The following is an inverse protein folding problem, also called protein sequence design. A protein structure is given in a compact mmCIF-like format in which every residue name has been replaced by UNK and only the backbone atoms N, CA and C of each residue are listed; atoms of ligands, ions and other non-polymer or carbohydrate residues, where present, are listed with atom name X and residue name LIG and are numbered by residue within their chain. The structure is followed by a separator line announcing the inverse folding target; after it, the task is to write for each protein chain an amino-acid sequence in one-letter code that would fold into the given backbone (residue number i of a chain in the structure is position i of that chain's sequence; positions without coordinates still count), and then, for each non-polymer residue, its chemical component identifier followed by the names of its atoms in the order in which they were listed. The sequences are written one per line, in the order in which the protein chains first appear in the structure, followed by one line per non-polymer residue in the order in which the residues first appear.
data_IF_735364442304
#
_entry.id   IF_735364442304
#
_cell.length_a   1.000
_cell.length_b   1.000
_cell.length_c   1.000
_cell.angle_alpha   90.00
_cell.angle_beta   90.00
_cell.angle_gamma   90.00
#
_symmetry.space_group_name_H-M   'P 1'
#
loop_
_entity.id
_entity.type
_entity.pdbx_description
1 polymer ?
#
# COMPACT_ATOMS: atom_id res chain seq x y z
N UNK A 1 -21.35 51.95 10.84
CA UNK A 1 -22.63 52.75 10.69
C UNK A 1 -23.04 53.83 9.54
N UNK A 2 -23.51 53.98 8.71
CA UNK A 2 -23.81 54.58 7.50
C UNK A 2 -22.34 54.77 6.30
N UNK A 3 -22.67 54.52 5.29
CA UNK A 3 -23.52 55.34 3.99
C UNK A 3 -22.80 57.07 3.59
N UNK A 4 -22.10 56.86 2.31
CA UNK A 4 -23.29 56.73 0.99
C UNK A 4 -22.71 57.34 0.11
N UNK A 5 -22.11 56.46 -0.94
CA UNK A 5 -23.14 56.06 -2.41
C UNK A 5 -23.16 57.69 -3.26
N UNK A 6 -22.94 57.53 -4.36
CA UNK A 6 -23.78 58.43 -5.38
C UNK A 6 -22.66 58.75 -6.71
N UNK A 7 -23.31 58.25 -7.80
CA UNK A 7 -22.74 58.78 -9.40
C UNK A 7 -23.11 59.82 -9.74
N UNK A 8 -23.07 59.79 -11.30
CA UNK A 8 -23.83 60.79 -12.05
C UNK A 8 -23.47 62.79 -12.57
N UNK A 9 -23.22 62.84 -13.65
CA UNK A 9 -23.60 62.96 -14.77
C UNK A 9 -22.57 63.82 -15.87
N UNK A 10 -22.03 63.53 -17.13
CA UNK A 10 -22.54 63.98 -18.21
C UNK A 10 -22.72 65.62 -18.52
N UNK A 11 -22.45 65.26 -20.44
CA UNK A 11 -22.68 66.52 -21.20
C UNK A 11 -21.93 67.50 -21.09
N UNK A 12 -21.62 68.92 -22.06
CA UNK A 12 -21.89 68.95 -23.21
C UNK A 12 -20.89 69.78 -24.06
N UNK A 13 -21.11 69.36 -25.24
CA UNK A 13 -20.21 70.62 -26.03
C UNK A 13 -19.13 70.32 -27.25
N UNK A 14 -18.89 70.17 -28.29
CA UNK A 14 -19.70 71.00 -29.52
C UNK A 14 -18.81 70.40 -30.99
N UNK A 15 -19.36 69.99 -32.02
CA UNK A 15 -19.84 70.39 -33.35
C UNK A 15 -19.13 71.03 -34.24
N UNK A 16 -19.63 70.09 -35.43
CA UNK A 16 -19.03 71.41 -36.23
C UNK A 16 -17.94 70.61 -37.49
N UNK A 17 -18.03 69.94 -38.57
CA UNK A 17 -19.07 70.49 -39.86
C UNK A 17 -18.46 69.31 -40.62
N UNK A 18 -19.21 68.78 -41.58
CA UNK A 18 -18.74 67.35 -42.80
C UNK A 18 -18.73 68.70 -44.03
N UNK A 19 -18.19 68.82 -45.22
CA UNK A 19 -18.48 68.25 -46.31
C UNK A 19 -18.22 67.10 -47.24
N UNK A 20 -18.65 66.65 -47.61
CA UNK A 20 -18.46 65.49 -48.95
C UNK A 20 -17.56 66.15 -50.18
N UNK A 21 -17.17 65.49 -51.00
CA UNK A 21 -16.78 65.11 -52.35
C UNK A 21 -16.24 64.17 -52.99
N UNK A 22 -16.15 62.94 -53.30
CA UNK A 22 -15.32 62.19 -54.41
C UNK A 22 -14.01 62.49 -55.07
N UNK A 23 -13.34 61.31 -55.07
CA UNK A 23 -13.45 60.41 -56.29
C UNK A 23 -12.69 59.39 -55.87
N UNK A 24 -12.78 58.30 -56.11
CA UNK A 24 -12.09 56.71 -56.61
C UNK A 24 -11.05 56.54 -57.03
N UNK A 25 -10.32 55.52 -56.15
CA UNK A 25 -9.77 54.31 -56.92
C UNK A 25 -9.28 52.99 -55.99
N UNK A 26 -9.80 51.96 -56.51
CA UNK A 26 -9.61 50.55 -55.59
C UNK A 26 -7.79 50.31 -55.98
N UNK A 27 -7.53 50.08 -55.09
CA UNK A 27 -6.23 48.67 -54.90
C UNK A 27 -6.23 47.63 -53.51
N UNK A 28 -7.37 46.65 -53.57
CA UNK A 28 -6.83 45.86 -52.88
C UNK A 28 -5.53 44.89 -52.61
N UNK A 29 -4.80 44.64 -51.56
CA UNK A 29 -3.10 44.19 -51.77
C UNK A 29 -3.99 42.75 -50.19
N UNK A 30 -3.80 41.88 -50.03
CA UNK A 30 -4.13 41.11 -49.00
C UNK A 30 -2.85 40.95 -48.10
N UNK A 31 -2.63 41.50 -46.70
CA UNK A 31 -1.98 41.26 -46.20
C UNK A 31 -1.75 39.61 -45.92
N UNK A 32 -0.91 39.10 -46.68
CA UNK A 32 -0.38 37.49 -46.04
C UNK A 32 0.62 38.03 -44.63
N UNK A 33 -0.92 36.79 -43.77
CA UNK A 33 0.12 36.82 -42.50
C UNK A 33 0.55 35.37 -42.23
N UNK A 34 1.90 35.18 -42.25
CA UNK A 34 2.87 34.28 -42.16
C UNK A 34 2.67 33.69 -40.68
N UNK A 35 1.31 32.95 -40.50
CA UNK A 35 1.31 32.45 -39.56
C UNK A 35 1.41 30.63 -39.22
N UNK A 36 2.88 30.23 -40.13
CA UNK A 36 2.75 28.94 -40.16
C UNK A 36 3.90 28.77 -39.25
N UNK A 37 4.06 27.93 -37.88
CA UNK A 37 5.03 27.70 -37.28
C UNK A 37 4.87 26.99 -35.72
N UNK A 38 4.23 28.55 -35.15
CA UNK A 38 4.06 28.29 -33.47
C UNK A 38 3.05 27.41 -32.87
N UNK A 39 1.59 27.58 -33.53
CA UNK A 39 0.51 26.31 -33.34
C UNK A 39 0.93 25.01 -33.27
N UNK A 40 1.67 24.51 -34.96
CA UNK A 40 2.23 23.36 -35.01
C UNK A 40 3.26 22.55 -34.29
N UNK A 41 3.99 23.87 -33.46
CA UNK A 41 5.01 23.35 -32.66
C UNK A 41 4.46 23.48 -31.14
N UNK A 42 3.54 24.00 -30.78
CA UNK A 42 2.75 24.00 -29.40
C UNK A 42 1.81 22.58 -29.52
N UNK A 43 1.19 22.20 -30.24
CA UNK A 43 0.46 21.60 -30.81
C UNK A 43 1.16 19.97 -30.37
N UNK A 44 2.40 19.81 -31.32
CA UNK A 44 3.36 18.84 -31.15
C UNK A 44 3.97 18.77 -29.81
N UNK A 45 4.48 19.69 -29.12
CA UNK A 45 4.71 19.38 -27.96
C UNK A 45 4.05 19.22 -26.42
N UNK A 46 2.81 19.78 -27.02
CA UNK A 46 1.56 18.83 -25.99
C UNK A 46 1.39 17.75 -25.92
N UNK A 47 1.44 16.87 -27.44
CA UNK A 47 0.76 16.17 -27.78
C UNK A 47 2.04 14.75 -27.83
N UNK A 48 3.62 15.10 -27.79
CA UNK A 48 4.80 15.07 -27.48
C UNK A 48 4.73 14.57 -25.87
N UNK A 49 4.14 15.44 -25.06
CA UNK A 49 4.61 15.74 -23.72
C UNK A 49 3.08 14.55 -23.05
N UNK A 50 1.69 14.65 -23.28
CA UNK A 50 0.91 13.86 -23.49
C UNK A 50 1.54 12.49 -23.71
N UNK A 51 2.12 11.91 -24.61
CA UNK A 51 2.61 10.95 -25.07
C UNK A 51 3.28 10.60 -24.21
N UNK A 52 4.48 11.12 -23.66
CA UNK A 52 5.57 10.70 -22.40
C UNK A 52 5.13 10.57 -21.39
N UNK A 53 3.77 10.93 -20.85
CA UNK A 53 3.28 10.76 -19.69
C UNK A 53 2.52 9.70 -19.45
N UNK A 54 1.90 9.20 -20.54
CA UNK A 54 1.01 7.75 -21.45
C UNK A 54 1.96 6.66 -20.94
N UNK A 55 3.54 6.80 -21.80
CA UNK A 55 4.18 5.84 -21.83
C UNK A 55 5.04 5.67 -20.51
N UNK A 56 4.90 6.73 -19.85
CA UNK A 56 5.20 6.58 -18.25
C UNK A 56 4.40 5.88 -17.71
N UNK A 57 2.94 6.20 -17.25
CA UNK A 57 2.56 5.69 -16.77
C UNK A 57 1.71 4.32 -17.36
N UNK A 58 2.08 3.92 -18.84
CA UNK A 58 2.12 2.76 -18.96
C UNK A 58 3.46 1.45 -18.52
N UNK A 59 4.14 2.08 -18.45
CA UNK A 59 5.18 1.23 -18.06
C UNK A 59 5.06 0.81 -16.36
N UNK A 60 4.62 1.90 -15.63
CA UNK A 60 4.39 1.81 -14.32
C UNK A 60 3.51 1.17 -13.97
N UNK A 61 2.12 0.78 -14.85
CA UNK A 61 1.00 -0.43 -14.99
C UNK A 61 1.47 -1.77 -15.55
N UNK A 62 2.23 -1.85 -16.12
CA UNK A 62 2.97 -3.10 -16.55
C UNK A 62 4.41 -3.42 -15.33
N UNK A 63 4.28 -2.60 -14.53
CA UNK A 63 5.71 -3.07 -13.39
C UNK A 63 4.39 -3.40 -12.09
N UNK A 64 3.65 -3.09 -12.53
CA UNK A 64 2.70 -3.37 -11.15
C UNK A 64 1.77 -4.55 -11.38
N UNK A 65 1.46 -4.65 -12.76
CA UNK A 65 0.63 -6.20 -13.54
C UNK A 65 2.06 -7.08 -13.09
N UNK A 66 2.95 -7.26 -13.37
CA UNK A 66 3.99 -7.70 -12.92
C UNK A 66 4.54 -8.17 -11.77
N UNK A 67 4.26 -7.43 -10.80
CA UNK A 67 4.18 -7.79 -9.27
C UNK A 67 3.16 -8.42 -8.71
N UNK A 68 1.85 -8.09 -9.23
CA UNK A 68 0.39 -8.71 -8.93
C UNK A 68 0.99 -10.06 -9.65
N UNK A 69 0.65 -10.44 -11.04
CA UNK A 69 1.46 -11.80 -10.89
C UNK A 69 2.41 -12.70 -10.44
N UNK A 70 3.22 -11.92 -9.67
CA UNK A 70 4.55 -12.81 -9.12
C UNK A 70 5.60 -11.68 -8.56
N UNK A 71 4.86 -11.26 -7.11
CA UNK A 71 5.82 -10.19 -6.33
C UNK A 71 7.23 -10.55 -5.79
N UNK A 72 7.13 -11.56 -5.87
CA UNK A 72 8.71 -12.27 -5.95
C UNK A 72 9.96 -11.93 -6.85
N UNK A 73 9.07 -10.99 -7.83
CA UNK A 73 9.98 -11.22 -8.83
C UNK A 73 10.16 -9.50 -8.88
N UNK A 74 10.16 -8.82 -7.79
CA UNK A 74 10.33 -7.25 -7.75
C UNK A 74 11.30 -6.70 -7.96
N UNK A 75 12.82 -7.44 -7.91
CA UNK A 75 14.07 -6.63 -8.05
C UNK A 75 14.33 -6.75 -9.70
N UNK A 76 13.31 -7.93 -10.36
CA UNK A 76 13.98 -7.38 -12.17
C UNK A 76 12.84 -6.50 -12.57
N UNK A 77 11.50 -6.66 -11.88
CA UNK A 77 10.41 -5.49 -11.88
C UNK A 77 10.95 -4.21 -12.12
N UNK A 78 11.75 -4.14 -10.87
CA UNK A 78 11.98 -2.58 -10.51
C UNK A 78 13.37 -2.13 -11.91
N UNK A 79 14.07 -3.39 -11.54
CA UNK A 79 15.28 -2.73 -12.90
C UNK A 79 15.04 -2.82 -14.28
N UNK A 80 13.61 -3.97 -14.72
CA UNK A 80 13.21 -3.39 -15.91
C UNK A 80 12.71 -1.88 -16.24
N UNK A 81 11.61 -1.39 -15.22
CA UNK A 81 10.90 -0.53 -15.14
C UNK A 81 12.11 1.09 -15.42
N UNK A 82 13.03 0.74 -14.43
CA UNK A 82 14.26 1.51 -14.14
C UNK A 82 14.90 2.00 -15.53
N UNK A 83 15.01 0.57 -16.96
CA UNK A 83 15.83 1.11 -17.75
C UNK A 83 14.51 0.88 -19.21
N UNK A 84 13.20 1.09 -18.96
CA UNK A 84 11.96 1.54 -19.28
C UNK A 84 11.82 2.72 -19.81
N UNK A 85 12.13 3.43 -18.34
CA UNK A 85 12.06 5.05 -18.27
C UNK A 85 13.42 6.01 -18.41
N UNK A 86 13.78 5.46 -19.54
CA UNK A 86 15.29 5.99 -20.20
C UNK A 86 15.00 7.86 -20.55
N UNK A 87 13.90 8.43 -21.63
CA UNK A 87 13.93 9.38 -21.76
C UNK A 87 14.01 10.64 -21.22
N UNK A 88 14.73 11.69 -20.93
CA UNK A 88 14.61 12.87 -20.61
C UNK A 88 13.87 13.48 -19.81
N UNK A 89 12.17 13.77 -20.46
CA UNK A 89 11.05 13.95 -19.67
C UNK A 89 10.75 13.25 -18.50
N UNK A 90 11.42 11.94 -18.33
CA UNK A 90 10.84 10.82 -17.17
C UNK A 90 12.21 10.73 -16.02
N UNK A 91 12.90 11.78 -16.42
CA UNK A 91 13.86 11.60 -15.12
C UNK A 91 13.49 11.74 -13.61
N UNK A 92 12.29 12.52 -13.43
CA UNK A 92 11.88 12.29 -11.74
C UNK A 92 11.30 10.98 -11.40
N UNK A 93 10.56 10.45 -12.33
CA UNK A 93 10.28 9.07 -12.02
C UNK A 93 11.24 7.92 -11.96
N UNK A 94 11.67 7.90 -12.97
CA UNK A 94 12.89 6.85 -12.83
C UNK A 94 13.89 7.25 -11.79
N UNK A 95 14.06 8.46 -10.74
CA UNK A 95 14.80 8.46 -9.78
C UNK A 95 13.98 8.02 -8.86
N UNK A 96 12.72 8.19 -8.90
CA UNK A 96 11.73 7.79 -7.46
C UNK A 96 11.93 6.30 -7.33
N UNK A 97 11.47 5.35 -9.40
CA UNK A 97 11.75 4.30 -9.16
C UNK A 97 13.28 3.76 -8.46
N UNK A 98 14.35 4.19 -9.04
CA UNK A 98 15.39 3.83 -8.71
C UNK A 98 15.98 4.31 -7.03
N UNK A 99 15.84 5.24 -6.26
CA UNK A 99 15.39 5.58 -5.04
C UNK A 99 14.74 4.40 -4.39
N UNK A 100 13.64 3.58 -5.22
CA UNK A 100 12.82 2.49 -4.44
C UNK A 100 13.58 1.15 -4.97
N UNK A 101 14.04 0.73 -5.96
CA UNK A 101 14.69 -0.42 -6.02
C UNK A 101 15.90 -0.52 -5.01
N UNK A 102 16.44 0.29 -4.81
CA UNK A 102 18.23 1.11 -4.00
C UNK A 102 17.65 0.71 -2.61
N UNK A 103 16.52 1.23 -2.02
CA UNK A 103 15.67 1.12 -0.94
C UNK A 103 15.49 -0.47 -0.36
N UNK A 104 14.35 -0.92 -1.52
CA UNK A 104 14.22 -2.30 -1.51
C UNK A 104 15.29 -3.78 -1.09
N UNK A 105 16.74 -3.18 -1.52
CA UNK A 105 17.33 -3.97 -1.46
C UNK A 105 18.07 -3.80 -0.22
N UNK A 106 18.41 -2.16 0.03
CA UNK A 106 19.05 -2.27 1.25
C UNK A 106 17.97 -2.66 2.56
N UNK A 107 17.06 -3.10 2.77
CA UNK A 107 16.07 -3.87 3.38
C UNK A 107 16.34 -5.31 3.24
N UNK A 108 16.53 -5.99 2.28
CA UNK A 108 17.03 -7.41 2.13
C UNK A 108 18.60 -7.61 3.45
N UNK A 109 19.33 -6.42 3.23
CA UNK A 109 20.81 -6.39 3.65
C UNK A 109 20.45 -6.40 5.27
N UNK A 110 21.54 -7.49 5.72
CA UNK A 110 22.09 -7.59 7.11
C UNK A 110 20.32 -8.17 7.79
N UNK A 111 20.75 -9.49 7.89
CA UNK A 111 19.33 -10.36 8.65
C UNK A 111 17.86 -10.18 8.40
N UNK A 112 17.66 -10.52 7.03
CA UNK A 112 16.20 -10.83 6.88
C UNK A 112 15.29 -10.19 7.28
N UNK A 113 15.08 -8.69 7.47
CA UNK A 113 14.68 -8.16 8.88
C UNK A 113 13.14 -8.39 8.66
N UNK A 114 12.56 -8.75 6.92
CA UNK A 114 10.94 -8.94 6.79
C UNK A 114 10.96 -9.72 5.67
N UNK A 115 9.97 -10.34 5.40
CA UNK A 115 9.65 -11.59 4.45
C UNK A 115 10.02 -11.00 3.17
N UNK A 116 10.14 -12.23 2.13
CA UNK A 116 10.24 -11.56 0.52
C UNK A 116 9.04 -11.05 0.25
N UNK A 117 7.65 -12.13 0.44
CA UNK A 117 6.27 -11.22 -0.25
C UNK A 117 5.84 -10.13 0.21
N UNK A 118 6.55 -9.91 1.66
CA UNK A 118 6.27 -8.06 2.22
C UNK A 118 7.16 -7.23 1.35
N UNK A 119 8.44 -7.46 0.60
CA UNK A 119 8.60 -6.23 -0.54
C UNK A 119 8.14 -5.99 -1.81
N UNK A 120 7.70 -7.46 -2.05
CA UNK A 120 7.20 -7.16 -3.33
C UNK A 120 5.98 -6.16 -3.31
N UNK A 121 5.33 -6.88 -1.86
CA UNK A 121 3.72 -6.41 -1.83
C UNK A 121 4.49 -4.48 -1.44
N UNK A 122 5.09 -4.02 -0.66
CA UNK A 122 5.78 -3.01 -0.79
C UNK A 122 6.25 -1.94 -1.83
N UNK A 123 6.67 -2.85 -2.62
CA UNK A 123 7.15 -2.29 -3.80
C UNK A 123 6.22 -1.94 -5.05
N UNK A 124 4.75 -2.81 -4.72
CA UNK A 124 3.78 -2.23 -5.65
C UNK A 124 3.05 -1.38 -5.09
N UNK A 125 3.08 -1.64 -3.99
CA UNK A 125 2.34 0.07 -3.20
C UNK A 125 3.34 1.33 -3.27
N UNK A 126 4.91 0.98 -3.35
CA UNK A 126 5.25 2.67 -3.66
C UNK A 126 5.19 2.94 -5.61
N UNK A 127 5.11 2.23 -6.01
CA UNK A 127 5.07 1.81 -7.34
C UNK A 127 3.18 2.53 -7.83
N UNK A 128 2.40 1.93 -7.33
CA UNK A 128 1.27 2.64 -7.59
C UNK A 128 0.71 4.14 -6.75
N UNK A 129 1.47 4.45 -5.24
CA UNK A 129 2.21 6.20 -5.43
C UNK A 129 2.42 6.81 -6.37
N UNK A 130 3.49 6.86 -7.12
CA UNK A 130 4.44 7.13 -8.42
C UNK A 130 3.06 7.62 -8.92
N UNK A 131 3.13 6.42 -9.11
CA UNK A 131 1.46 6.46 -10.85
C UNK A 131 0.71 7.46 -10.25
N UNK A 132 -0.15 7.37 -8.67
CA UNK A 132 -1.10 8.34 -8.32
C UNK A 132 -0.94 9.30 -8.68
N UNK A 133 0.75 9.83 -8.04
CA UNK A 133 1.22 11.19 -8.27
C UNK A 133 1.51 12.19 -9.53
N UNK A 134 1.63 11.10 -10.59
CA UNK A 134 2.09 11.43 -11.91
C UNK A 134 0.52 11.58 -12.63
N UNK A 135 -0.60 10.62 -12.08
CA UNK A 135 -1.78 11.15 -12.32
C UNK A 135 -2.82 11.99 -11.81
N UNK A 136 -1.89 13.29 -10.82
CA UNK A 136 -2.73 13.63 -9.58
C UNK A 136 -3.74 13.33 -9.04
N UNK A 137 -4.26 11.81 -8.93
CA UNK A 137 -4.74 11.04 -7.90
C UNK A 137 -4.99 11.57 -6.72
N UNK A 138 -5.66 10.80 -5.39
CA UNK A 138 -5.53 10.70 -4.34
C UNK A 138 -4.42 9.90 -4.24
N UNK A 139 -3.26 10.24 -3.16
CA UNK A 139 -2.43 9.43 -2.67
C UNK A 139 -2.57 8.46 -1.46
N UNK A 140 -2.60 7.21 -1.72
CA UNK A 140 -2.82 6.55 -0.42
C UNK A 140 -1.81 6.75 0.60
N UNK A 141 -2.27 6.85 1.67
CA UNK A 141 -1.27 6.57 2.72
C UNK A 141 -0.43 5.87 3.42
N UNK A 142 0.88 5.88 3.84
CA UNK A 142 1.60 4.85 4.21
C UNK A 142 1.71 4.22 5.44
N UNK A 143 1.22 3.25 5.66
CA UNK A 143 1.43 2.76 7.04
C UNK A 143 2.50 2.17 7.24
N UNK A 144 3.32 2.32 8.04
CA UNK A 144 4.80 2.14 8.84
C UNK A 144 5.03 0.63 8.84
N UNK A 145 5.82 -0.28 8.90
CA UNK A 145 5.41 -1.57 8.63
C UNK A 145 6.78 -2.00 9.12
N UNK A 146 6.21 -2.67 10.44
CA UNK A 146 7.02 -3.58 11.76
C UNK A 146 7.46 -4.93 10.99
N UNK A 147 8.63 -5.19 11.25
CA UNK A 147 9.23 -6.51 10.95
C UNK A 147 9.54 -7.16 11.83
N UNK A 148 10.58 -6.69 12.44
CA UNK A 148 10.71 -7.00 13.78
C UNK A 148 11.21 -6.57 14.90
N UNK A 149 11.19 -6.98 16.11
CA UNK A 149 12.18 -5.74 16.94
C UNK A 149 13.22 -6.42 17.96
N UNK A 150 14.19 -5.93 18.51
CA UNK A 150 15.94 -6.45 19.33
C UNK A 150 15.77 -5.53 20.50
N UNK A 151 15.34 -6.37 21.62
CA UNK A 151 14.98 -7.65 21.86
C UNK A 151 13.53 -8.05 21.37
N UNK A 152 13.11 -8.84 21.18
CA UNK A 152 11.24 -8.74 21.07
C UNK A 152 10.57 -8.70 22.37
N UNK A 153 11.47 -8.43 23.53
CA UNK A 153 10.55 -8.03 25.07
C UNK A 153 11.42 -7.68 25.38
N UNK A 154 11.70 -6.96 27.01
CA UNK A 154 11.90 -6.41 27.68
C UNK A 154 12.38 -7.10 28.76
N UNK A 155 13.30 -8.05 29.18
CA UNK A 155 13.03 -8.78 30.98
C UNK A 155 14.23 -7.87 31.53
N UNK A 156 12.75 -8.20 32.89
CA UNK A 156 13.62 -6.52 34.19
C UNK A 156 14.39 -7.79 35.18
N UNK A 157 14.26 -8.74 34.88
CA UNK A 157 15.48 -9.81 35.53
C UNK A 157 17.01 -9.65 35.53
N UNK A 158 17.45 -8.48 33.76
CA UNK A 158 18.46 -8.66 33.57
C UNK A 158 19.40 -7.36 34.14
N UNK A 159 20.69 -7.50 33.75
CA UNK A 159 20.92 -5.87 34.58
C UNK A 159 21.09 -5.24 33.27
N UNK A 160 20.49 -3.57 34.11
CA UNK A 160 20.39 -2.67 33.18
C UNK A 160 21.05 -2.04 31.77
N UNK A 161 22.54 -2.13 32.19
CA UNK A 161 23.34 -2.40 30.77
C UNK A 161 22.51 -3.41 29.43
N UNK A 162 22.34 -4.30 30.00
CA UNK A 162 21.91 -5.29 28.83
C UNK A 162 20.40 -5.13 28.49
N UNK A 163 19.40 -4.19 29.36
CA UNK A 163 18.04 -3.53 28.46
C UNK A 163 18.12 -2.21 27.97
N UNK A 164 18.91 -1.42 27.40
CA UNK A 164 19.15 0.08 27.26
C UNK A 164 18.74 0.40 26.01
N UNK A 165 18.16 -0.40 25.13
CA UNK A 165 17.70 -0.06 24.10
C UNK A 165 16.68 -0.59 23.25
N UNK A 166 15.57 -1.02 22.58
CA UNK A 166 15.02 -1.47 21.28
C UNK A 166 15.12 -0.84 19.99
N UNK A 167 15.53 -1.81 18.99
CA UNK A 167 15.81 -1.76 17.72
C UNK A 167 14.64 -2.12 17.08
N UNK A 168 14.02 -1.20 16.15
CA UNK A 168 12.83 -1.77 15.60
C UNK A 168 12.80 -1.89 14.18
N UNK A 169 12.99 -2.69 13.18
CA UNK A 169 13.77 -3.13 11.63
C UNK A 169 12.02 -3.20 11.17
N UNK A 170 11.92 -2.06 9.99
CA UNK A 170 11.00 -1.85 9.30
C UNK A 170 11.16 -1.04 7.73
N UNK A 171 10.07 -0.31 7.57
CA UNK A 171 9.73 0.33 6.38
C UNK A 171 8.93 1.38 7.07
N UNK A 172 9.22 2.96 6.25
CA UNK A 172 8.28 4.38 6.06
C UNK A 172 8.53 4.44 7.44
N UNK A 173 9.55 4.76 8.03
CA UNK A 173 9.56 5.24 9.78
C UNK A 173 10.09 6.57 9.88
N UNK A 174 10.61 7.13 8.63
CA UNK A 174 10.22 8.45 8.26
C UNK A 174 9.91 9.64 7.48
N UNK A 175 9.17 8.89 7.22
CA UNK A 175 7.26 9.09 6.50
C UNK A 175 5.89 9.23 6.86
N UNK A 176 5.88 8.72 8.39
CA UNK A 176 5.02 9.17 9.50
C UNK A 176 4.88 9.16 10.46
N UNK A 177 4.61 9.98 11.63
CA UNK A 177 4.44 10.16 12.88
C UNK A 177 3.89 8.60 13.34
N UNK A 178 5.01 7.95 14.10
CA UNK A 178 4.64 6.82 15.16
C UNK A 178 4.58 7.05 16.65
N UNK A 179 3.61 6.97 17.31
CA UNK A 179 3.63 7.29 19.12
C UNK A 179 4.18 6.15 19.97
N UNK A 180 4.66 6.04 20.53
CA UNK A 180 5.28 5.29 21.54
C UNK A 180 4.56 5.09 22.69
N UNK A 181 3.82 4.24 23.68
CA UNK A 181 3.12 4.09 25.02
C UNK A 181 3.69 3.26 25.62
N UNK A 182 4.70 3.08 26.87
CA UNK A 182 4.33 2.98 27.81
C UNK A 182 3.16 2.62 28.77
N UNK A 183 2.92 1.20 28.99
CA UNK A 183 1.97 0.90 29.39
C UNK A 183 2.27 0.50 31.00
N UNK A 184 1.56 0.84 31.85
CA UNK A 184 2.26 0.49 33.42
C UNK A 184 0.60 0.13 34.20
N UNK A 185 1.05 -0.30 35.42
CA UNK A 185 -0.41 -1.07 36.41
C UNK A 185 -1.20 0.68 36.79
N UNK A 186 -0.85 1.59 36.52
CA UNK A 186 -1.57 3.04 36.91
C UNK A 186 -1.44 4.01 35.88
N UNK A 187 -1.48 3.34 34.48
CA UNK A 187 -1.99 4.28 33.14
C UNK A 187 -1.13 3.95 32.53
N UNK A 188 -1.38 4.64 30.87
CA UNK A 188 -0.48 4.94 29.69
C UNK A 188 0.39 6.78 29.69
N UNK A 189 1.55 6.26 29.64
CA UNK A 189 2.65 7.22 29.37
C UNK A 189 3.15 7.35 27.55
N UNK A 190 3.04 8.28 26.80
CA UNK A 190 3.50 8.47 26.34
C UNK A 190 5.09 8.98 26.18
N UNK A 191 5.47 8.25 25.75
CA UNK A 191 7.08 7.97 25.69
C UNK A 191 7.89 8.06 23.91
N UNK A 192 7.32 8.86 23.31
CA UNK A 192 7.89 8.96 21.51
C UNK A 192 8.72 9.79 22.18
N UNK A 193 9.14 10.86 22.70
CA UNK A 193 10.13 11.46 22.89
C UNK A 193 11.88 10.96 22.53
N UNK A 194 11.54 9.51 23.57
CA UNK A 194 12.57 8.62 23.86
C UNK A 194 13.06 7.57 22.24
N UNK A 195 12.25 7.90 20.60
CA UNK A 195 11.77 7.34 20.21
C UNK A 195 12.80 8.14 18.93
N UNK A 196 14.37 7.62 18.10
CA UNK A 196 15.34 7.87 17.47
C UNK A 196 14.85 7.49 16.22
N UNK A 197 15.18 8.58 15.21
CA UNK A 197 14.10 7.50 13.44
C UNK A 197 15.68 8.00 12.99
N UNK A 198 16.67 6.53 13.17
CA UNK A 198 18.06 6.84 12.37
C UNK A 198 17.69 7.09 11.02
N UNK A 199 16.90 5.96 10.50
CA UNK A 199 16.72 5.64 9.07
C UNK A 199 15.15 5.34 8.59
N UNK A 200 15.01 5.60 7.13
CA UNK A 200 13.71 4.88 6.79
C UNK A 200 12.90 3.28 7.05
N UNK A 201 14.30 2.63 7.32
CA UNK A 201 14.31 1.34 8.04
C UNK A 201 14.65 0.60 9.46
N UNK A 202 15.20 1.69 9.96
CA UNK A 202 15.70 1.44 11.48
C UNK A 202 15.08 3.00 12.36
N UNK A 203 14.60 2.31 13.91
CA UNK A 203 14.40 3.37 14.71
C UNK A 203 15.04 2.68 15.89
N UNK A 204 15.15 3.35 16.84
CA UNK A 204 15.63 3.11 18.22
C UNK A 204 15.02 3.73 19.13
N UNK A 205 14.70 2.64 20.29
CA UNK A 205 14.02 3.34 21.38
C UNK A 205 14.82 3.45 22.41
N UNK A 206 15.15 4.73 23.26
CA UNK A 206 16.24 4.80 23.83
C UNK A 206 15.53 3.90 25.58
N UNK A 207 16.24 3.01 26.03
CA UNK A 207 15.25 1.90 27.57
C UNK A 207 16.64 2.44 28.49
N UNK A 208 17.94 3.49 28.26
CA UNK A 208 18.76 3.78 29.26
C UNK A 208 18.57 4.58 30.40
N UNK A 209 19.31 5.18 31.27
CA UNK A 209 18.81 5.87 32.23
C UNK A 209 18.31 7.43 31.94
N UNK A 210 18.62 7.94 30.87
CA UNK A 210 17.75 9.17 30.50
C UNK A 210 16.49 9.22 29.25
N UNK A 211 16.15 7.21 29.17
CA UNK A 211 15.10 6.85 27.79
C UNK A 211 13.96 6.76 28.51
N UNK A 212 13.22 6.11 28.33
CA UNK A 212 11.68 5.22 29.10
C UNK A 212 12.26 4.94 30.08
N UNK A 213 11.16 5.60 30.92
CA UNK A 213 11.59 5.11 32.33
C UNK A 213 10.58 3.43 32.63
N UNK A 214 11.30 2.59 32.45
CA UNK A 214 10.88 1.05 32.62
C UNK A 214 11.39 1.09 33.83
N UNK A 215 10.21 0.24 34.68
CA UNK A 215 10.20 -0.12 36.17
C UNK A 215 9.56 -1.80 36.19
N UNK A 216 9.11 -2.18 37.80
CA UNK A 216 8.70 -2.86 38.30
C UNK A 216 7.31 -3.05 37.66
N UNK A 217 6.96 -1.53 37.74
CA UNK A 217 4.94 -1.11 37.27
C UNK A 217 4.76 -1.35 35.78
N UNK A 218 6.07 -1.59 34.83
CA UNK A 218 5.97 -1.27 33.41
C UNK A 218 5.27 -3.03 32.96
N UNK A 219 4.57 -2.63 32.37
CA UNK A 219 3.48 -4.10 31.46
C UNK A 219 4.28 -4.62 30.04
N UNK A 220 4.19 -3.41 29.12
CA UNK A 220 4.38 -3.27 27.60
C UNK A 220 4.68 -2.03 27.00
N UNK A 221 5.57 -1.69 25.97
CA UNK A 221 5.41 -1.05 25.32
C UNK A 221 4.08 -1.22 24.03
N UNK A 222 3.35 -0.02 23.63
CA UNK A 222 2.95 0.08 22.24
C UNK A 222 3.07 0.79 21.26
N UNK A 223 3.83 0.53 19.89
CA UNK A 223 3.73 1.29 18.74
C UNK A 223 2.45 1.62 17.93
N UNK A 224 2.05 2.90 17.73
CA UNK A 224 0.60 3.43 17.44
C UNK A 224 1.35 4.17 16.37
N UNK A 225 0.28 3.95 15.17
CA UNK A 225 0.34 4.70 13.43
C UNK A 225 -1.40 5.16 13.73
N UNK A 226 -1.44 6.48 13.49
CA UNK A 226 -3.30 6.75 13.55
C UNK A 226 -3.45 6.79 14.33
N UNK A 227 -3.26 6.18 15.76
CA UNK A 227 -4.18 5.98 16.74
C UNK A 227 -4.26 4.52 16.87
N UNK A 228 -3.92 3.96 16.39
CA UNK A 228 -3.80 2.15 16.01
C UNK A 228 -2.91 1.76 16.07
N UNK A 229 -2.76 0.30 17.49
CA UNK A 229 -1.49 -0.23 17.87
C UNK A 229 -1.03 -1.39 16.67
N UNK A 230 -0.03 -0.57 16.18
CA UNK A 230 0.80 -1.88 15.08
C UNK A 230 1.91 -2.96 15.55
N UNK A 231 2.39 -2.20 17.07
CA UNK A 231 3.18 -3.81 17.48
C UNK A 231 2.75 -3.14 18.88
N UNK A 232 3.28 -4.58 19.62
CA UNK A 232 3.05 -4.25 21.28
C UNK A 232 4.49 -5.38 21.85
N UNK A 233 5.26 -4.94 22.85
CA UNK A 233 6.81 -5.42 23.72
C UNK A 233 5.96 -5.75 24.83
N UNK A 234 6.52 -6.79 25.25
CA UNK A 234 6.07 -7.01 26.34
C UNK A 234 7.26 -6.46 27.62
N UNK A 235 7.34 -6.21 28.79
CA UNK A 235 7.74 -6.06 29.58
C UNK A 235 7.69 -7.06 30.84
N UNK A 236 8.48 -8.37 30.65
CA UNK A 236 8.99 -9.50 31.65
C UNK A 236 9.21 -9.32 32.65
N UNK A 237 7.86 -9.00 33.66
CA UNK A 237 8.56 -8.71 34.93
C UNK A 237 8.81 -10.11 35.42
N UNK A 238 8.95 -10.49 37.43
CA UNK A 238 8.61 -11.87 37.25
C UNK A 238 7.64 -12.54 37.95
N UNK A 239 6.60 -12.10 37.53
CA UNK A 239 5.34 -12.59 37.80
C UNK A 239 4.43 -12.11 36.24
N UNK A 240 5.33 -12.15 34.78
CA UNK A 240 4.52 -11.85 33.93
C UNK A 240 4.33 -13.23 33.24
N UNK A 241 3.02 -13.80 33.04
CA UNK A 241 2.52 -15.22 32.60
C UNK A 241 2.89 -15.28 30.99
N UNK A 242 3.08 -16.15 30.50
CA UNK A 242 2.96 -16.41 28.41
C UNK A 242 2.26 -16.34 28.32
N UNK A 243 2.00 -15.61 27.08
CA UNK A 243 0.52 -15.09 26.72
C UNK A 243 -0.03 -16.58 26.27
N UNK A 244 -1.39 -16.34 26.07
CA UNK A 244 -2.61 -17.21 25.42
C UNK A 244 -2.27 -17.69 24.02
N UNK A 245 -2.60 -18.91 23.41
CA UNK A 245 -2.34 -18.15 21.69
C UNK A 245 -3.93 -19.60 21.37
N UNK A 246 -4.40 -19.16 20.14
CA UNK A 246 -5.50 -20.35 20.10
C UNK A 246 -5.65 -20.15 18.77
N UNK A 247 -5.74 -21.27 18.03
CA UNK A 247 -6.50 -21.11 16.48
C UNK A 247 -8.09 -20.65 16.56
N UNK A 248 -8.38 -19.89 16.00
CA UNK A 248 -10.03 -19.44 14.89
C UNK A 248 -9.41 -19.36 13.94
N UNK A 249 -10.99 -20.22 13.53
CA UNK A 249 -11.44 -20.37 11.64
C UNK A 249 -12.50 -19.19 11.12
N UNK A 250 -12.48 -18.97 10.75
CA UNK A 250 -13.31 -17.21 10.22
C UNK A 250 -14.04 -17.80 8.95
N UNK A 251 -15.54 -17.95 8.63
CA UNK A 251 -15.84 -18.23 7.54
C UNK A 251 -17.14 -17.39 7.20
N UNK A 252 -16.65 -16.28 6.43
CA UNK A 252 -17.44 -15.20 5.47
C UNK A 252 -18.58 -15.88 4.74
N UNK A 253 -19.72 -15.68 5.37
CA UNK A 253 -21.11 -16.03 4.31
C UNK A 253 -21.56 -15.60 3.49
N UNK A 254 -20.78 -14.39 2.89
CA UNK A 254 -21.01 -13.65 1.62
C UNK A 254 -19.61 -13.89 0.49
N UNK A 255 -20.39 -13.33 -0.48
CA UNK A 255 -19.57 -13.68 -1.82
C UNK A 255 -19.15 -12.24 -2.03
N UNK A 256 -18.09 -11.61 -2.53
CA UNK A 256 -17.54 -10.30 -3.39
C UNK A 256 -18.04 -10.15 -5.05
N UNK A 257 -18.40 -9.56 -5.14
CA UNK A 257 -18.63 -8.86 -6.89
C UNK A 257 -17.19 -7.99 -6.75
N UNK A 258 -16.74 -7.77 -7.75
CA UNK A 258 -16.12 -6.63 -8.09
C UNK A 258 -15.71 -6.99 -9.82
N UNK A 259 -15.95 -5.55 -10.90
CA UNK A 259 -16.00 -5.57 -11.64
C UNK A 259 -14.52 -3.95 -11.65
N UNK A 260 -13.61 -4.59 -12.48
CA UNK A 260 -12.50 -3.51 -12.48
C UNK A 260 -12.94 -2.39 -13.12
N UNK A 261 -12.39 -1.33 -13.18
CA UNK A 261 -13.10 0.03 -14.60
C UNK A 261 -11.61 -0.30 -15.64
N UNK A 262 -12.47 -0.09 -16.35
CA UNK A 262 -12.24 0.15 -17.93
C UNK A 262 -10.74 1.45 -17.88
N UNK A 263 -9.45 0.60 -18.24
CA UNK A 263 -8.17 0.89 -18.40
C UNK A 263 -7.68 1.41 -19.57
N UNK A 264 -8.40 0.65 -21.20
CA UNK A 264 -7.93 1.14 -22.43
C UNK A 264 -8.64 0.19 -22.99
N UNK A 265 -8.73 0.67 -24.36
CA UNK A 265 -9.55 0.34 -25.92
C UNK A 265 -10.99 0.78 -25.86
N UNK A 266 -12.15 0.50 -26.46
CA UNK A 266 -12.91 0.95 -26.64
C UNK A 266 -14.32 0.30 -25.95
N UNK A 267 -13.93 -0.38 -24.87
CA UNK A 267 -14.39 -1.11 -24.12
C UNK A 267 -15.64 -2.33 -24.08
N UNK A 268 -14.93 -3.59 -25.94
CA UNK A 268 -15.98 -4.07 -26.26
C UNK A 268 -14.86 -5.38 -26.58
N UNK A 269 -15.14 -6.50 -26.50
CA UNK A 269 -14.74 -7.05 -26.30
C UNK A 269 -14.73 -8.20 -27.91
N UNK A 270 -15.44 -8.37 -28.52
CA UNK A 270 -16.00 -8.57 -29.84
C UNK A 270 -15.93 -9.89 -30.27
N UNK A 271 -15.65 -10.91 -28.88
CA UNK A 271 -15.71 -12.14 -28.91
C UNK A 271 -14.36 -12.54 -29.66
N UNK A 272 -12.91 -11.43 -28.83
CA UNK A 272 -11.45 -11.25 -29.23
C UNK A 272 -10.78 -11.82 -28.18
N UNK A 273 -11.48 -12.35 -27.14
CA UNK A 273 -10.89 -12.55 -25.73
C UNK A 273 -12.25 -12.53 -24.84
N UNK A 274 -11.88 -12.00 -23.33
CA UNK A 274 -10.52 -11.53 -22.78
C UNK A 274 -10.07 -12.67 -22.84
N UNK A 275 -8.22 -12.36 -22.20
CA UNK A 275 -7.83 -13.42 -21.73
C UNK A 275 -7.66 -12.47 -19.96
N UNK A 276 -7.85 -13.55 -18.93
CA UNK A 276 -8.19 -13.05 -17.44
C UNK A 276 -7.39 -13.56 -16.49
N UNK A 277 -7.33 -12.68 -15.82
CA UNK A 277 -6.11 -12.78 -14.52
C UNK A 277 -6.81 -12.16 -13.81
N UNK A 278 -6.93 -13.76 -12.54
CA UNK A 278 -7.30 -13.06 -11.03
C UNK A 278 -5.98 -12.97 -10.20
N UNK A 279 -5.84 -12.68 -9.12
CA UNK A 279 -5.23 -12.74 -7.45
C UNK A 279 -5.95 -12.03 -6.53
N UNK A 280 -6.14 -13.04 -5.54
CA UNK A 280 -6.62 -13.19 -4.30
C UNK A 280 -5.54 -12.81 -3.30
N UNK A 281 -5.68 -12.39 -2.23
CA UNK A 281 -4.40 -12.35 -1.09
C UNK A 281 -5.14 -12.10 0.14
N UNK A 282 -4.82 -12.66 1.08
CA UNK A 282 -5.05 -12.16 2.67
C UNK A 282 -3.62 -12.24 3.24
N UNK A 283 -3.63 -10.63 3.56
CA UNK A 283 -2.48 -9.42 3.99
C UNK A 283 -2.98 -9.49 5.68
N UNK A 284 -1.77 -10.18 6.79
CA UNK A 284 -1.92 -10.14 7.63
C UNK A 284 -1.09 -8.68 7.94
N UNK A 285 -2.16 -7.65 8.64
CA UNK A 285 -1.65 -6.50 9.06
C UNK A 285 -1.26 -6.19 10.49
N UNK A 286 -1.45 -7.53 11.34
CA UNK A 286 -1.40 -7.81 12.69
C UNK A 286 -3.08 -7.16 13.60
N UNK A 287 -3.24 -6.37 13.22
CA UNK A 287 -4.41 -5.94 13.92
C UNK A 287 -5.74 -6.32 12.81
N UNK A 288 -5.46 -6.67 11.77
CA UNK A 288 -6.58 -7.57 10.69
C UNK A 288 -5.82 -7.93 9.24
N UNK A 289 -6.90 -8.72 8.92
CA UNK A 289 -6.55 -9.23 7.74
C UNK A 289 -7.12 -8.70 6.84
N UNK A 290 -6.30 -8.07 5.51
CA UNK A 290 -7.13 -7.40 4.12
C UNK A 290 -7.28 -8.54 3.44
N UNK A 291 -8.42 -8.74 2.95
CA UNK A 291 -8.77 -9.37 1.34
C UNK A 291 -8.12 -8.65 0.21
N UNK A 292 -7.11 -8.92 -0.38
CA UNK A 292 -7.05 -7.58 -1.75
C UNK A 292 -7.39 -8.73 -2.71
N UNK A 293 -8.13 -7.98 -3.94
CA UNK A 293 -8.17 -9.15 -5.09
C UNK A 293 -7.73 -8.03 -6.30
N UNK A 294 -7.07 -8.55 -7.20
CA UNK A 294 -6.57 -7.62 -8.31
C UNK A 294 -6.95 -8.32 -9.24
N UNK A 295 -7.91 -7.96 -10.35
CA UNK A 295 -8.57 -8.65 -11.77
C UNK A 295 -7.65 -7.82 -12.87
N UNK A 296 -7.51 -8.53 -13.96
CA UNK A 296 -7.45 -8.15 -15.43
C UNK A 296 -8.35 -9.09 -16.38
N UNK A 297 -8.97 -8.21 -17.41
CA UNK A 297 -9.04 -9.17 -18.22
C UNK A 297 -9.00 -8.24 -19.28
N UNK A 298 -8.20 -8.59 -20.44
CA UNK A 298 -7.74 -7.94 -22.01
C UNK A 298 -8.08 -8.61 -22.95
N UNK A 299 -8.73 -7.91 -23.98
CA UNK A 299 -8.90 -8.66 -25.47
C UNK A 299 -7.20 -8.98 -25.82
N UNK A 300 -6.95 -10.28 -26.63
CA UNK A 300 -6.06 -11.29 -27.43
C UNK A 300 -5.83 -10.53 -28.72
N UNK A 301 -7.14 -9.86 -29.03
CA UNK A 301 -6.57 -9.43 -30.87
C UNK A 301 -7.22 -7.71 -30.99
N UNK A 302 -6.33 -6.60 -31.44
CA UNK A 302 -6.70 -5.52 -31.72
C UNK A 302 -7.45 -4.94 -30.53
N UNK A 303 -6.54 -3.09 -30.59
CA UNK A 303 -6.91 -2.44 -29.76
C UNK A 303 -6.81 -2.12 -28.23
N UNK A 304 -6.95 -3.58 -27.99
CA UNK A 304 -6.40 -4.46 -26.65
C UNK A 304 -7.02 -4.14 -25.66
N UNK A 305 -8.78 -4.16 -25.45
CA UNK A 305 -9.45 -3.15 -25.05
C UNK A 305 -9.41 -4.41 -23.37
N UNK A 306 -8.97 -3.38 -21.83
CA UNK A 306 -8.38 -4.14 -21.01
C UNK A 306 -9.37 -3.39 -20.13
N UNK A 307 -10.14 -4.44 -19.04
CA UNK A 307 -11.13 -4.13 -17.44
C UNK A 307 -9.97 -3.87 -16.91
N UNK A 308 -9.10 -3.39 -15.77
CA UNK A 308 -8.29 -4.15 -14.70
C UNK A 308 -8.18 -3.06 -13.64
N UNK A 309 -8.08 -3.33 -12.13
CA UNK A 309 -8.09 -2.54 -11.25
C UNK A 309 -8.19 -4.00 -9.83
N UNK A 310 -8.07 -2.98 -8.79
CA UNK A 310 -7.97 -4.07 -7.50
C UNK A 310 -9.26 -3.30 -6.84
N UNK A 311 -9.34 -4.50 -5.58
CA UNK A 311 -10.12 -3.92 -4.25
C UNK A 311 -9.69 -4.71 -3.52
N UNK A 312 -9.82 -4.07 -2.24
CA UNK A 312 -9.43 -4.70 -0.53
C UNK A 312 -10.81 -3.74 0.52
N UNK A 313 -10.83 -5.11 0.62
CA UNK A 313 -11.72 -4.93 1.81
C UNK A 313 -11.16 -5.67 3.18
N UNK A 314 -11.46 -5.18 4.65
CA UNK A 314 -10.88 -5.76 5.69
C UNK A 314 -11.65 -7.30 5.89
N UNK A 315 -11.01 -7.77 5.96
CA UNK A 315 -11.31 -9.33 5.46
C UNK A 315 -11.95 -9.90 7.13
N UNK A 316 -11.28 -9.40 8.25
CA UNK A 316 -11.53 -10.16 9.38
C UNK A 316 -10.44 -9.29 10.27
N UNK A 317 -11.27 -9.17 11.71
CA UNK A 317 -10.43 -8.39 12.79
C UNK A 317 -10.97 -8.76 14.22
N UNK A 318 -9.71 -9.53 14.94
CA UNK A 318 -9.78 -10.55 15.74
C UNK A 318 -10.11 -9.57 17.24
N UNK A 319 -11.11 -10.50 18.19
CA UNK A 319 -11.96 -10.15 18.87
C UNK A 319 -10.67 -9.32 19.89
N UNK A 320 -11.06 -7.96 20.98
CA UNK A 320 -10.83 -7.18 21.84
C UNK A 320 -9.50 -8.07 22.91
N UNK A 321 -8.49 -7.74 22.76
CA UNK A 321 -7.45 -9.04 23.50
C UNK A 321 -6.84 -9.41 22.88
N UNK A 322 -6.92 -9.31 21.42
CA UNK A 322 -6.38 -10.43 20.62
C UNK A 322 -5.73 -9.96 19.57
N UNK A 323 -4.20 -10.51 19.39
CA UNK A 323 -4.05 -9.83 17.95
C UNK A 323 -3.51 -11.33 17.25
N UNK A 324 -3.76 -10.76 15.66
CA UNK A 324 -3.44 -11.50 14.47
C UNK A 324 -1.41 -12.25 14.66
N UNK A 325 -1.27 -13.35 14.94
CA UNK A 325 0.23 -13.92 14.89
C UNK A 325 0.37 -14.29 13.66
N UNK A 326 -0.36 -15.05 12.92
CA UNK A 326 -0.15 -15.50 11.68
C UNK A 326 -1.75 -16.14 10.58
N UNK A 327 -1.22 -16.30 9.65
CA UNK A 327 -2.33 -17.01 8.87
C UNK A 327 -1.64 -18.42 8.79
N UNK A 328 -2.52 -19.49 9.17
CA UNK A 328 -2.43 -20.52 9.02
C UNK A 328 -2.74 -21.29 7.87
N UNK A 329 -3.48 -21.00 6.83
CA UNK A 329 -3.54 -21.26 5.76
C UNK A 329 -2.77 -20.53 4.07
N UNK A 330 -2.75 -21.08 3.05
CA UNK A 330 -1.96 -20.20 2.20
C UNK A 330 -2.90 -18.95 1.77
N UNK A 331 -2.15 -17.50 2.00
CA UNK A 331 -2.29 -16.56 1.76
C UNK A 331 -2.90 -16.16 0.29
N UNK A 332 -2.79 -17.02 -0.49
CA UNK A 332 -3.18 -17.01 -1.99
C UNK A 332 -4.14 -17.82 -2.42
N UNK A 333 -4.69 -17.10 -3.37
CA UNK A 333 -5.73 -17.77 -4.48
C UNK A 333 -5.24 -17.17 -5.86
N UNK A 334 -4.98 -17.86 -7.03
CA UNK A 334 -4.82 -16.95 -8.36
C UNK A 334 -5.76 -18.17 -9.20
N UNK A 335 -6.69 -17.14 -10.86
CA UNK A 335 -7.01 -17.74 -11.24
C UNK A 335 -6.34 -17.09 -13.01
N UNK A 336 -6.13 -17.67 -14.22
CA UNK A 336 -5.84 -17.62 -15.28
C UNK A 336 -6.41 -18.13 -16.33
N UNK A 337 -7.08 -17.66 -17.11
CA UNK A 337 -7.50 -18.34 -18.36
C UNK A 337 -7.97 -17.81 -19.67
N UNK A 338 -8.23 -17.93 -20.79
CA UNK A 338 -8.83 -17.31 -21.99
C UNK A 338 -10.24 -17.66 -21.86
N UNK A 339 -11.30 -16.41 -21.79
CA UNK A 339 -12.30 -16.37 -22.42
C UNK A 339 -13.03 -17.11 -23.92
N UNK A 340 -13.96 -17.53 -24.48
CA UNK A 340 -14.18 -18.43 -25.66
C UNK A 340 -15.21 -18.04 -26.01
N UNK A 341 -16.29 -17.66 -25.07
CA UNK A 341 -17.48 -17.64 -25.33
C UNK A 341 -18.30 -16.54 -24.23
N UNK A 342 -19.97 -16.32 -24.24
CA UNK A 342 -20.49 -15.46 -23.73
C UNK A 342 -21.19 -16.27 -21.87
N UNK A 343 -20.50 -17.06 -21.59
CA UNK A 343 -21.01 -17.66 -20.39
C UNK A 343 -20.15 -17.03 -19.16
N UNK A 344 -20.48 -17.74 -18.08
CA UNK A 344 -20.15 -16.85 -16.89
C UNK A 344 -18.91 -18.57 -16.85
N UNK A 345 -18.09 -18.04 -16.47
CA UNK A 345 -16.43 -19.34 -16.30
C UNK A 345 -16.32 -19.64 -15.00
N UNK A 346 -16.02 -20.59 -14.13
CA UNK A 346 -15.87 -21.13 -12.83
C UNK A 346 -14.04 -21.48 -12.89
N UNK A 347 -13.99 -20.98 -12.21
CA UNK A 347 -12.22 -21.50 -11.45
C UNK A 347 -12.35 -21.95 -10.15
N UNK A 348 -11.21 -23.29 -9.65
CA UNK A 348 -11.71 -23.35 -8.45
C UNK A 348 -10.14 -22.57 -7.82
N UNK A 349 -10.17 -21.68 -6.81
CA UNK A 349 -9.25 -20.98 -6.31
C UNK A 349 -8.36 -21.73 -5.26
N UNK A 350 -8.35 -23.19 -4.82
CA UNK A 350 -8.16 -24.47 -4.60
C UNK A 350 -8.62 -23.97 -2.98
N UNK A 351 -7.86 -25.49 -2.43
CA UNK A 351 -8.61 -25.77 -1.36
C UNK A 351 -8.19 -24.74 0.22
N UNK A 352 -7.01 -24.37 -0.19
CA UNK A 352 -6.19 -23.56 0.57
C UNK A 352 -5.89 -21.94 0.76
N UNK A 353 -6.32 -21.47 -0.09
CA UNK A 353 -5.91 -19.79 -0.11
C UNK A 353 -7.21 -18.99 0.15
N UNK A 354 -7.51 -18.10 0.07
CA UNK A 354 -8.37 -16.72 0.20
C UNK A 354 -9.82 -17.86 -0.90
N UNK A 355 -9.94 -17.86 -1.50
CA UNK A 355 -10.65 -18.18 -2.41
C UNK A 355 -11.17 -19.81 -3.37
N UNK A 356 -12.19 -20.02 -2.86
CA UNK A 356 -13.05 -21.28 -3.02
C UNK A 356 -13.33 -21.47 -4.60
N UNK A 357 -13.84 -20.65 -5.12
CA UNK A 357 -14.58 -20.38 -6.12
C UNK A 357 -14.34 -18.58 -6.74
N UNK A 358 -13.77 -18.87 -8.17
CA UNK A 358 -14.02 -17.44 -9.02
C UNK A 358 -14.97 -17.24 -10.00
N UNK A 359 -15.82 -16.56 -10.05
CA UNK A 359 -16.98 -16.81 -11.39
C UNK A 359 -16.47 -15.32 -11.69
N UNK A 360 -16.29 -15.68 -13.09
CA UNK A 360 -15.65 -14.87 -13.77
C UNK A 360 -17.11 -14.15 -15.00
N UNK A 361 -17.31 -13.38 -14.94
CA UNK A 361 -18.26 -12.58 -15.97
C UNK A 361 -17.06 -11.73 -17.37
N UNK A 362 -16.85 -12.72 -18.28
CA UNK A 362 -16.05 -11.85 -19.57
C UNK A 362 -16.82 -11.14 -20.31
N UNK A 363 -17.59 -11.44 -21.26
CA UNK A 363 -17.83 -10.81 -22.17
C UNK A 363 -19.15 -10.77 -22.86
N UNK A 364 -20.27 -9.75 -22.89
CA UNK A 364 -22.00 -10.13 -24.26
C UNK A 364 -21.51 -8.64 -24.97
N UNK A 365 -22.48 -8.24 -25.98
CA UNK A 365 -23.01 -7.91 -26.21
C UNK A 365 -22.65 -6.47 -26.25
N UNK A 366 -22.09 -5.71 -26.76
CA UNK A 366 -22.07 -3.93 -25.84
C UNK A 366 -20.43 -3.71 -25.14
N UNK A 367 -20.49 -2.39 -24.63
CA UNK A 367 -19.58 -1.98 -23.63
C UNK A 367 -19.46 -2.71 -22.41
N UNK A 368 -18.36 -4.21 -21.93
CA UNK A 368 -18.54 -4.75 -21.31
C UNK A 368 -17.30 -4.31 -19.82
N UNK A 369 -15.89 -3.90 -20.64
CA UNK A 369 -14.99 -2.83 -19.72
C UNK A 369 -15.06 -2.06 -18.97
N UNK A 370 -15.02 -2.43 -17.65
CA UNK A 370 -15.90 -1.45 -16.37
C UNK A 370 -16.82 -1.18 -16.05
N UNK A 371 -18.24 -1.96 -16.76
CA UNK A 371 -19.52 -1.81 -16.61
C UNK A 371 -19.51 -2.97 -16.26
N UNK A 372 -19.25 -4.39 -16.84
CA UNK A 372 -19.78 -5.78 -17.03
C UNK A 372 -19.36 -6.88 -16.13
N UNK A 373 -17.99 -6.93 -17.01
CA UNK A 373 -16.70 -7.68 -17.03
C UNK A 373 -16.15 -7.84 -15.30
N UNK A 374 -15.92 -8.95 -14.61
CA UNK A 374 -15.65 -8.42 -13.41
C UNK A 374 -15.63 -10.01 -12.80
N UNK A 375 -15.61 -10.37 -11.65
CA UNK A 375 -15.71 -11.46 -11.01
C UNK A 375 -16.39 -11.40 -9.44
N UNK A 376 -16.96 -12.93 -9.19
CA UNK A 376 -17.31 -12.85 -8.10
C UNK A 376 -16.79 -14.08 -7.35
N UNK A 377 -16.45 -13.52 -6.03
CA UNK A 377 -15.65 -14.84 -5.29
C UNK A 377 -16.52 -15.75 -4.04
N UNK A 378 -16.30 -16.71 -4.03
CA UNK A 378 -16.74 -17.41 -2.81
C UNK A 378 -15.41 -18.00 -1.84
N UNK A 379 -15.37 -17.68 -0.70
CA UNK A 379 -14.53 -17.61 0.34
C UNK A 379 -14.00 -18.81 0.77
N UNK A 380 -12.83 -19.81 0.40
CA UNK A 380 -12.72 -20.22 1.87
C UNK A 380 -12.36 -19.73 3.36
N UNK A 381 -12.73 -20.69 4.06
CA UNK A 381 -12.48 -20.51 5.78
C UNK A 381 -10.92 -19.91 5.66
N UNK A 382 -10.99 -18.21 6.40
CA UNK A 382 -9.66 -18.05 7.15
C UNK A 382 -9.19 -18.88 8.78
N UNK A 383 -8.17 -19.48 8.17
CA UNK A 383 -7.48 -19.78 9.81
C UNK A 383 -6.22 -19.25 10.15
N UNK A 384 -7.20 -18.38 11.44
CA UNK A 384 -5.60 -17.51 12.23
C UNK A 384 -4.90 -17.71 13.29
N UNK A 385 -4.01 -17.86 13.50
CA UNK A 385 -3.83 -18.32 14.81
C UNK A 385 -2.90 -16.78 15.23
N UNK A 386 -3.98 -16.80 16.78
CA UNK A 386 -4.43 -15.66 17.75
C UNK A 386 -3.42 -15.98 19.34
N UNK A 387 -2.74 -14.19 19.51
CA UNK A 387 -2.29 -14.02 20.83
C UNK A 387 -2.48 -12.76 21.47
N UNK A 388 -2.67 -13.59 22.58
CA UNK A 388 -3.11 -12.41 23.78
C UNK A 388 -2.16 -10.70 23.65
N UNK A 389 -3.42 -9.89 23.74
CA UNK A 389 -2.75 -8.73 23.72
C UNK A 389 -2.23 -8.09 25.35
N UNK A 390 -2.27 -8.15 26.31
CA UNK A 390 -1.52 -7.26 27.73
C UNK A 390 -1.16 -8.83 28.51
N UNK A 391 -0.19 -7.69 29.31
CA UNK A 391 -0.18 -8.07 30.71
C UNK A 391 0.51 -9.88 30.58
N UNK A 392 1.20 -10.18 29.31
CA UNK A 392 1.71 -11.47 29.41
C UNK A 392 3.24 -11.02 28.11
N UNK A 393 4.04 -12.12 27.90
CA UNK A 393 4.75 -12.40 27.01
C UNK A 393 4.71 -13.60 25.92
N UNK A 394 4.52 -13.01 24.38
CA UNK A 394 4.38 -14.10 23.55
C UNK A 394 5.39 -15.53 23.41
N UNK A 395 5.09 -16.64 23.46
CA UNK A 395 6.01 -17.52 23.54
C UNK A 395 7.14 -17.60 22.14
N UNK A 396 6.70 -17.02 21.16
CA UNK A 396 7.80 -16.58 20.35
C UNK A 396 8.70 -15.49 20.52
N UNK A 397 8.12 -14.43 21.35
CA UNK A 397 9.33 -13.34 21.54
C UNK A 397 10.12 -13.91 23.03
N UNK A 398 9.37 -15.09 23.67
CA UNK A 398 10.77 -15.80 24.32
C UNK A 398 11.76 -16.88 23.77
N UNK A 399 11.22 -17.29 22.80
CA UNK A 399 12.22 -18.13 22.22
C UNK A 399 13.03 -17.40 21.10
N UNK A 400 12.55 -16.12 20.99
CA UNK A 400 13.67 -15.29 19.99
C UNK A 400 14.74 -15.13 20.95
N UNK A 401 13.91 -14.30 21.93
CA UNK A 401 15.11 -14.10 22.84
C UNK A 401 15.95 -14.82 23.84
N UNK A 402 15.73 -16.19 23.84
CA UNK A 402 16.58 -17.51 24.34
C UNK A 402 17.72 -17.56 23.55
N UNK A 403 17.41 -18.08 22.21
CA UNK A 403 18.34 -17.85 21.00
C UNK A 403 19.21 -16.95 20.60
N UNK A 404 18.90 -15.96 21.07
CA UNK A 404 20.17 -14.23 21.16
C UNK A 404 20.19 -14.79 22.83
N UNK A 405 20.50 -14.84 23.79
CA UNK A 405 21.19 -15.01 24.66
C UNK A 405 20.75 -13.52 25.60
N UNK A 406 19.09 -13.17 24.85
CA UNK A 406 18.67 -11.58 25.62
C UNK A 406 17.52 -12.24 26.34
N UNK A 407 17.23 -13.35 27.36
CA UNK A 407 16.89 -13.27 28.37
C UNK A 407 17.36 -14.14 29.71
N UNK A 408 17.38 -13.74 30.69
CA UNK A 408 17.59 -14.15 31.93
C UNK A 408 17.28 -15.49 32.34
N UNK A 409 18.39 -16.53 32.44
CA UNK A 409 18.33 -18.06 32.89
C UNK A 409 17.17 -18.08 33.76
N UNK A 410 16.76 -17.58 34.87
CA UNK A 410 15.84 -17.44 36.01
C UNK A 410 14.42 -17.41 35.28
N UNK A 411 14.36 -16.21 34.38
CA UNK A 411 13.19 -16.02 33.44
C UNK A 411 12.57 -17.30 32.44
N UNK A 412 14.02 -18.19 31.79
CA UNK A 412 13.29 -18.94 31.21
C UNK A 412 13.18 -20.25 31.76
N UNK A 413 13.30 -20.24 33.10
CA UNK A 413 13.46 -21.16 34.08
C UNK A 413 11.47 -21.45 34.37
N UNK A 414 11.19 -20.10 34.71
CA UNK A 414 10.08 -20.01 35.02
C UNK A 414 8.91 -20.13 34.16
N UNK A 415 9.78 -19.33 33.06
CA UNK A 415 8.11 -19.70 31.53
C UNK A 415 8.18 -21.02 30.66
N UNK A 416 9.09 -21.53 30.74
CA UNK A 416 9.88 -22.86 30.36
C UNK A 416 8.06 -23.88 30.44
N UNK A 417 8.03 -24.08 31.57
CA UNK A 417 6.46 -25.04 32.15
C UNK A 417 5.31 -24.28 31.62
N UNK A 418 4.98 -23.17 31.48
CA UNK A 418 4.03 -22.79 30.64
C UNK A 418 3.87 -22.59 29.24
N UNK A 419 5.13 -22.44 28.47
CA UNK A 419 5.41 -22.71 27.06
C UNK A 419 5.00 -24.18 26.46
N UNK A 420 5.54 -25.09 27.47
CA UNK A 420 5.21 -26.18 26.88
C UNK A 420 3.47 -26.88 27.34
N UNK A 421 3.16 -26.21 27.51
CA UNK A 421 1.72 -26.40 27.67
C UNK A 421 1.04 -25.33 26.49
N UNK A 422 1.78 -24.79 25.48
CA UNK A 422 0.52 -23.95 24.11
C UNK A 422 1.83 -24.73 23.20
N UNK A 423 2.66 -25.87 23.11
CA UNK A 423 2.24 -26.78 22.13
C UNK A 423 1.13 -27.60 22.26
N UNK A 424 0.18 -27.98 20.52
CA UNK A 424 -0.71 -28.53 20.77
C UNK A 424 -0.37 -30.30 21.06
#
# INVERSE_FOLDING_TARGET
MMKTIVSFSHLFQTGIGIPRLLLWLMVFIPILIAGCSIGDKIDKLTDKVSDVAGDTVATLDNAIDALDRNSASWQSVLQDTTTKLTDEAQSTVRNEVSDLLNRSVAATGNELRCNVDFIGTRVRQALARIRARLLHQSIPPVEPALCHVVPAAVDMALDSSRRNKLEFFGYDFDTTPIKVTLHNKSGVLDVSSELDRLTHYHMTLNLGANGVPVSSASDRLTLEWQNRPISSIAVIQPATPVCREKTETYERNTYLSFTPPHTRGDKEFSGHGPEVWANARWNNEGTHVNFRLWMKAQETRSDWTTAEGERTDVYYTPPPGWRIDSIANSPESTAHYIDTDHNDDRQGGGPNGPVKEFKFRGDRSGDDAGSYTGVDVTFNPLVVKLVEVANCAPASAIKSLQIKDLIAPSTIKRLQPMMMKLKP
#
